data_IF_362921489892
#
_entry.id   IF_362921489892
#
_cell.length_a   1.000
_cell.length_b   1.000
_cell.length_c   1.000
_cell.angle_alpha   90.00
_cell.angle_beta   90.00
_cell.angle_gamma   90.00
#
_symmetry.space_group_name_H-M   'P 1'
#
loop_
_entity.id
_entity.type
_entity.pdbx_description
1 polymer ?
#
# COMPACT_ATOMS: atom_id res chain seq x y z
N UNK A 1 -7.03 -22.90 -37.94
CA UNK A 1 -6.87 -22.22 -37.20
C UNK A 1 -7.23 -22.38 -35.97
N UNK A 2 -6.39 -23.01 -35.08
CA UNK A 2 -6.32 -23.52 -34.19
C UNK A 2 -5.11 -23.23 -32.74
N UNK A 3 -3.76 -23.01 -33.50
CA UNK A 3 -2.95 -22.54 -33.13
C UNK A 3 -2.73 -20.86 -32.73
N UNK A 4 -3.55 -20.27 -33.21
CA UNK A 4 -3.98 -18.57 -32.83
C UNK A 4 -4.57 -18.54 -31.46
N UNK A 5 -5.89 -19.20 -31.53
CA UNK A 5 -6.80 -19.23 -30.22
C UNK A 5 -5.64 -19.77 -29.22
N UNK A 6 -5.06 -20.65 -29.12
CA UNK A 6 -4.26 -20.88 -27.79
C UNK A 6 -3.11 -20.29 -27.79
N UNK A 7 -2.12 -19.35 -28.32
CA UNK A 7 -1.42 -18.35 -28.01
C UNK A 7 -2.22 -17.02 -27.74
N UNK A 8 -3.21 -16.66 -28.00
CA UNK A 8 -4.19 -15.76 -27.10
C UNK A 8 -4.47 -15.94 -25.56
N UNK A 9 -5.01 -17.48 -25.64
CA UNK A 9 -5.46 -17.93 -23.98
C UNK A 9 -4.18 -17.57 -23.43
N UNK A 10 -2.83 -18.61 -24.03
CA UNK A 10 -1.73 -18.03 -23.16
C UNK A 10 -1.28 -16.76 -22.59
N UNK A 11 -1.76 -15.80 -23.48
CA UNK A 11 -1.15 -14.76 -23.37
C UNK A 11 -2.54 -14.01 -22.12
N UNK A 12 -3.72 -14.14 -22.33
CA UNK A 12 -4.42 -14.00 -21.52
C UNK A 12 -4.21 -13.91 -19.73
N UNK A 13 -4.06 -15.39 -19.63
CA UNK A 13 -3.63 -15.98 -18.43
C UNK A 13 -2.44 -15.57 -17.69
N UNK A 14 -1.46 -15.33 -18.59
CA UNK A 14 -0.15 -14.54 -18.66
C UNK A 14 -0.27 -12.92 -17.89
N UNK A 15 -1.04 -12.34 -18.72
CA UNK A 15 -1.52 -11.10 -18.04
C UNK A 15 -2.24 -10.83 -16.36
N UNK A 16 -3.75 -12.20 -16.71
CA UNK A 16 -4.32 -12.36 -15.28
C UNK A 16 -2.93 -12.76 -14.06
N UNK A 17 -2.40 -13.68 -14.42
CA UNK A 17 -1.16 -13.75 -13.39
C UNK A 17 -0.81 -12.44 -12.92
N UNK A 18 0.20 -11.76 -14.21
CA UNK A 18 1.17 -10.08 -13.94
C UNK A 18 -0.03 -9.40 -12.89
N UNK A 19 -1.48 -9.19 -13.41
CA UNK A 19 -2.22 -8.52 -12.46
C UNK A 19 -2.69 -8.97 -11.31
N UNK A 20 -2.44 -10.08 -10.82
CA UNK A 20 -2.52 -10.87 -9.25
C UNK A 20 -1.35 -10.84 -8.71
N UNK A 21 -0.13 -11.33 -9.35
CA UNK A 21 1.21 -10.67 -8.67
C UNK A 21 1.28 -9.26 -8.21
N UNK A 22 0.98 -7.89 -9.04
CA UNK A 22 1.12 -6.72 -9.12
C UNK A 22 0.11 -6.55 -8.03
N UNK A 23 -0.72 -6.93 -7.97
CA UNK A 23 -2.09 -6.82 -6.60
C UNK A 23 -1.51 -7.45 -5.19
N UNK A 24 -1.04 -8.20 -5.15
CA UNK A 24 -0.90 -9.26 -3.92
C UNK A 24 0.58 -8.43 -3.19
N UNK A 25 1.64 -7.96 -4.22
CA UNK A 25 2.75 -6.90 -4.06
C UNK A 25 2.80 -5.61 -3.41
N UNK A 26 1.71 -5.03 -4.06
CA UNK A 26 1.43 -3.39 -3.36
C UNK A 26 0.88 -3.40 -2.15
N UNK A 27 -0.25 -4.69 -1.98
CA UNK A 27 -0.73 -4.98 -0.50
C UNK A 27 0.25 -5.07 0.42
N UNK A 28 1.09 -6.28 0.34
CA UNK A 28 1.65 -6.53 0.60
C UNK A 28 2.95 -5.78 1.40
N UNK A 29 2.92 -4.65 0.14
CA UNK A 29 4.07 -2.93 0.35
C UNK A 29 3.30 -2.25 1.21
N UNK A 30 1.72 -1.83 1.03
CA UNK A 30 1.39 -1.48 2.40
C UNK A 30 1.42 -2.08 3.96
N UNK A 31 1.07 -3.32 3.58
CA UNK A 31 1.21 -3.72 5.23
C UNK A 31 2.20 -3.23 5.56
N UNK A 32 3.40 -4.09 4.78
CA UNK A 32 5.11 -3.40 5.50
C UNK A 32 5.35 -2.28 5.76
N UNK A 33 4.71 -0.67 5.27
CA UNK A 33 4.55 0.62 5.56
C UNK A 33 3.92 0.54 6.76
N UNK A 34 3.08 0.25 6.70
CA UNK A 34 1.61 0.06 8.17
C UNK A 34 2.70 0.45 9.27
N UNK A 35 3.21 -1.17 9.31
CA UNK A 35 3.78 -1.86 10.68
C UNK A 35 5.38 -1.08 10.78
N UNK A 36 6.14 -1.00 9.20
CA UNK A 36 7.40 -0.15 9.56
C UNK A 36 7.70 0.87 10.28
N UNK A 37 6.29 1.83 10.01
CA UNK A 37 6.45 3.33 10.02
C UNK A 37 6.72 3.71 11.95
N UNK A 38 7.66 3.69 11.85
CA UNK A 38 8.52 4.33 13.35
C UNK A 38 8.36 5.77 12.96
N UNK A 39 7.60 6.74 13.29
CA UNK A 39 7.67 8.04 13.10
C UNK A 39 8.49 8.92 14.42
N UNK A 40 9.46 9.06 14.51
CA UNK A 40 9.86 9.33 15.13
C UNK A 40 8.74 10.50 16.49
N UNK A 41 9.32 9.50 17.81
CA UNK A 41 8.71 9.99 19.01
C UNK A 41 8.60 11.62 19.18
N UNK A 42 8.27 12.45 18.43
CA UNK A 42 8.40 14.31 19.07
C UNK A 42 7.62 14.71 20.15
N UNK A 43 7.83 15.61 20.62
CA UNK A 43 7.66 15.70 22.27
C UNK A 43 6.03 16.15 21.60
N UNK A 44 5.23 15.67 22.49
CA UNK A 44 3.58 15.40 22.60
C UNK A 44 3.32 16.57 23.46
N UNK A 45 2.99 17.47 22.75
CA UNK A 45 2.27 18.74 23.82
C UNK A 45 0.82 18.26 23.81
N UNK A 46 -0.10 18.01 25.18
CA UNK A 46 -1.17 17.95 25.40
C UNK A 46 -2.21 18.97 25.09
N UNK A 47 -2.02 20.04 24.84
CA UNK A 47 -2.21 21.24 25.06
C UNK A 47 -1.30 22.16 23.55
N UNK A 48 -2.00 23.12 22.77
CA UNK A 48 -1.17 23.97 21.51
C UNK A 48 -0.55 24.95 22.97
N UNK A 49 0.89 24.97 22.79
CA UNK A 49 1.47 26.22 23.06
C UNK A 49 1.79 26.99 22.00
N UNK A 50 2.14 28.54 22.07
CA UNK A 50 2.13 29.38 21.05
C UNK A 50 3.55 29.11 20.30
N UNK A 51 2.91 29.02 18.90
CA UNK A 51 4.38 28.28 17.80
C UNK A 51 4.67 26.71 17.81
N UNK A 52 4.02 26.00 18.25
CA UNK A 52 3.49 24.36 19.01
C UNK A 52 3.67 23.71 17.92
N UNK A 53 4.02 22.86 17.62
CA UNK A 53 3.16 21.56 16.87
C UNK A 53 2.85 20.57 17.89
N UNK A 54 1.40 20.09 17.66
CA UNK A 54 0.54 19.21 18.69
C UNK A 54 0.18 18.03 17.65
N UNK A 55 0.21 17.03 18.54
CA UNK A 55 -0.54 15.77 17.68
C UNK A 55 -2.09 16.39 17.04
N UNK A 56 -2.54 15.70 16.14
CA UNK A 56 -3.97 15.67 15.96
C UNK A 56 -4.88 15.20 16.88
N UNK A 57 -6.11 15.75 17.04
CA UNK A 57 -7.12 15.11 17.32
C UNK A 57 -7.31 13.71 17.45
N UNK A 58 -7.80 12.89 18.30
CA UNK A 58 -7.98 11.44 17.61
C UNK A 58 -9.42 11.32 17.42
N UNK A 59 -10.49 10.87 16.22
CA UNK A 59 -11.74 10.82 16.08
C UNK A 59 -12.61 10.02 16.93
N UNK A 60 -11.99 9.44 17.62
CA UNK A 60 -12.78 8.73 19.23
C UNK A 60 -12.17 9.84 20.58
#
# INVERSE_FOLDING_TARGET
MTAMRSRSRWLVWTLVAAGLLLFVLANAHFFYVAFRSQPECVGHLKERGSGQYRAAKSAC
#
